data_IF_669574979370
#
_entry.id   IF_669574979370
#
_cell.length_a   1.000
_cell.length_b   1.000
_cell.length_c   1.000
_cell.angle_alpha   90.00
_cell.angle_beta   90.00
_cell.angle_gamma   90.00
#
_symmetry.space_group_name_H-M   'P 1'
#
loop_
_entity.id
_entity.type
_entity.pdbx_description
1 polymer ?
#
# COMPACT_ATOMS: atom_id res chain seq x y z
N UNK A 1 -1.08 11.07 8.18
CA UNK A 1 0.24 10.12 8.11
C UNK A 1 0.29 9.72 6.74
N UNK A 2 1.56 9.87 6.22
CA UNK A 2 2.37 9.30 5.13
C UNK A 2 2.69 8.50 4.45
N UNK A 3 3.02 7.67 3.82
CA UNK A 3 3.87 6.77 3.50
C UNK A 3 4.07 7.09 1.73
N UNK A 4 5.30 6.49 1.52
CA UNK A 4 6.13 7.33 0.30
C UNK A 4 6.51 5.65 -0.07
N UNK A 5 5.84 5.45 -1.52
CA UNK A 5 6.52 4.32 -2.19
C UNK A 5 7.12 4.56 -3.06
N UNK A 6 8.27 4.50 -3.82
CA UNK A 6 8.59 4.57 -5.39
C UNK A 6 8.98 6.45 -5.37
N UNK A 7 7.88 6.95 -6.35
CA UNK A 7 7.82 8.36 -6.50
C UNK A 7 6.18 8.90 -6.02
N UNK A 8 5.67 8.00 -5.18
CA UNK A 8 4.31 8.60 -5.11
C UNK A 8 3.82 8.72 -3.36
N UNK A 9 3.66 9.43 -3.07
CA UNK A 9 3.04 9.65 -1.29
C UNK A 9 1.95 9.28 -1.46
N UNK A 10 1.62 8.37 -0.37
CA UNK A 10 0.25 8.11 -0.40
C UNK A 10 -0.08 8.85 1.34
N UNK A 11 -1.40 9.90 1.20
CA UNK A 11 -1.20 10.62 2.16
C UNK A 11 -3.03 10.05 3.28
N UNK A 12 -3.27 9.60 2.84
CA UNK A 12 -4.52 8.31 3.38
C UNK A 12 -3.97 6.97 3.55
N UNK A 13 -3.26 6.69 4.79
CA UNK A 13 -3.55 5.36 5.50
C UNK A 13 -4.40 4.92 6.79
N UNK A 14 -4.76 3.49 6.40
CA UNK A 14 -5.15 2.80 7.17
C UNK A 14 -5.21 1.81 7.46
N UNK A 15 -5.05 0.83 8.34
CA UNK A 15 -4.61 -0.31 9.01
C UNK A 15 -6.18 -0.81 9.52
N UNK A 16 -6.73 -2.28 8.70
CA UNK A 16 -7.35 -2.86 9.48
C UNK A 16 -6.76 -4.11 10.30
N UNK A 17 -6.63 -3.71 11.50
CA UNK A 17 -5.80 -5.00 12.67
C UNK A 17 -6.92 -6.05 12.07
N UNK A 18 -8.37 -6.16 11.76
CA UNK A 18 -8.85 -7.07 12.41
C UNK A 18 -8.50 -8.43 10.91
N UNK A 19 -8.17 -7.87 9.74
CA UNK A 19 -8.09 -8.55 8.24
C UNK A 19 -6.56 -8.32 8.24
N UNK A 20 -5.97 -7.80 8.90
CA UNK A 20 -4.31 -7.25 8.32
C UNK A 20 -4.22 -7.20 7.31
N UNK A 21 -5.03 -6.06 6.97
CA UNK A 21 -4.82 -5.05 5.40
C UNK A 21 -4.50 -3.46 6.02
N UNK A 22 -3.28 -3.33 5.25
CA UNK A 22 -3.10 -1.66 5.08
C UNK A 22 -3.65 -1.27 3.79
N UNK A 23 -4.22 -0.23 3.70
CA UNK A 23 -4.88 0.51 2.90
C UNK A 23 -3.93 1.91 2.28
N UNK A 24 -3.23 2.39 1.05
CA UNK A 24 -2.43 3.30 0.97
C UNK A 24 -3.75 3.77 -0.32
N UNK A 25 -3.30 5.05 -0.27
CA UNK A 25 -4.19 5.59 -1.10
C UNK A 25 -3.98 7.09 -0.94
N UNK A 26 -3.52 7.78 -2.33
CA UNK A 26 -3.78 9.41 -2.48
C UNK A 26 -5.14 9.74 -2.90
N UNK A 27 -5.11 11.14 -1.89
CA UNK A 27 -6.60 11.72 -2.49
C UNK A 27 -7.92 10.60 -2.22
N UNK A 28 -8.98 11.27 -2.94
CA UNK A 28 -10.08 10.71 -2.26
C UNK A 28 -10.23 9.44 -3.52
N UNK A 29 -10.59 8.19 -2.28
CA UNK A 29 -10.51 6.76 -3.04
C UNK A 29 -11.32 6.72 -4.14
N UNK A 30 -12.71 7.52 -4.21
CA UNK A 30 -13.43 7.70 -5.23
C UNK A 30 -12.58 7.89 -6.63
N UNK A 31 -12.09 8.37 -6.71
CA UNK A 31 -11.05 8.70 -7.65
C UNK A 31 -10.59 7.24 -8.67
N UNK A 32 -10.26 6.46 -7.71
CA UNK A 32 -9.95 5.03 -8.34
C UNK A 32 -11.17 5.00 -9.52
N UNK A 33 -10.85 4.63 -10.67
CA UNK A 33 -11.74 3.83 -11.70
C UNK A 33 -11.27 2.65 -12.25
N UNK A 34 -9.83 1.95 -11.96
CA UNK A 34 -9.41 0.82 -12.52
C UNK A 34 -8.61 0.26 -11.61
N UNK A 35 -8.22 -1.21 -11.36
CA UNK A 35 -7.90 -1.82 -10.49
C UNK A 35 -7.28 -3.02 -11.06
N UNK A 36 -6.33 -4.10 -10.39
CA UNK A 36 -5.38 -4.83 -10.71
C UNK A 36 -4.75 -5.48 -9.35
N UNK A 37 -4.14 -6.43 -9.43
CA UNK A 37 -3.51 -7.23 -8.74
C UNK A 37 -1.82 -7.54 -8.84
N UNK A 38 -0.86 -7.46 -7.99
CA UNK A 38 0.41 -7.44 -8.46
C UNK A 38 0.88 -8.65 -8.50
N UNK A 39 1.87 -9.56 -9.04
CA UNK A 39 1.88 -11.21 -9.13
C UNK A 39 2.54 -11.30 -7.94
N UNK A 40 2.38 -10.34 -6.40
CA UNK A 40 2.96 -10.51 -4.90
C UNK A 40 1.54 -10.94 -4.02
N UNK A 41 0.66 -10.31 -5.07
CA UNK A 41 -0.68 -10.86 -4.26
C UNK A 41 -1.30 -9.48 -3.27
N UNK A 42 -0.94 -8.19 -3.85
CA UNK A 42 -1.43 -7.18 -3.19
C UNK A 42 -2.36 -6.67 -4.14
N UNK A 43 -3.41 -5.61 -3.90
CA UNK A 43 -4.39 -5.08 -4.78
C UNK A 43 -3.59 -3.54 -5.14
N UNK A 44 -4.12 -3.13 -6.44
CA UNK A 44 -3.30 -2.08 -6.84
C UNK A 44 -4.51 -0.73 -7.61
N UNK A 45 -4.87 0.75 -7.37
CA UNK A 45 -5.89 0.90 -7.88
C UNK A 45 -5.41 2.21 -8.90
N UNK A 46 -6.25 2.40 -9.64
CA UNK A 46 -5.69 3.48 -10.68
C UNK A 46 -6.67 4.83 -10.97
N UNK A 47 -6.37 5.92 -11.41
CA UNK A 47 -6.83 7.14 -12.07
C UNK A 47 -7.70 7.09 -13.14
N UNK A 48 -8.34 7.46 -13.68
CA UNK A 48 -8.46 7.72 -15.02
C UNK A 48 -7.56 8.13 -16.09
N UNK A 49 -6.30 8.53 -15.31
CA UNK A 49 -5.55 8.93 -16.25
C UNK A 49 -4.53 7.68 -16.76
N UNK A 50 -4.54 7.01 -15.55
CA UNK A 50 -3.86 5.24 -15.64
C UNK A 50 -2.65 5.68 -14.36
N UNK A 51 -2.52 6.24 -13.22
CA UNK A 51 -1.32 7.06 -12.50
C UNK A 51 -2.32 5.99 -11.02
N UNK A 52 -1.14 5.76 -10.78
CA UNK A 52 -1.36 4.47 -9.76
C UNK A 52 -1.81 5.57 -7.75
N UNK A 53 -2.85 5.52 -7.50
CA UNK A 53 -3.08 5.91 -6.67
C UNK A 53 -3.75 5.58 -5.37
N UNK A 54 -3.73 4.05 -5.33
CA UNK A 54 -4.05 3.12 -4.17
C UNK A 54 -2.95 1.54 -4.17
N UNK A 55 -2.71 1.31 -3.07
CA UNK A 55 -1.99 -0.12 -2.88
C UNK A 55 -2.78 -0.13 -1.53
N UNK A 56 -3.24 -1.59 -1.55
CA UNK A 56 -3.45 -2.43 -0.20
C UNK A 56 -2.61 -3.52 -0.44
N UNK A 57 -2.25 -3.51 1.04
CA UNK A 57 -1.18 -4.98 1.61
C UNK A 57 -1.89 -5.25 2.28
N UNK A 58 -1.90 -7.06 1.88
CA UNK A 58 -2.06 -7.79 2.63
C UNK A 58 -1.24 -8.60 3.71
N UNK A 59 -1.65 -9.31 4.55
CA UNK A 59 -1.03 -9.39 5.59
C UNK A 59 0.19 -8.38 6.04
N UNK A 60 -0.45 -7.58 6.10
CA UNK A 60 0.81 -6.06 6.54
C UNK A 60 1.69 -6.42 7.64
N UNK A 61 0.82 -6.85 9.00
CA UNK A 61 1.86 -7.20 10.19
C UNK A 61 2.84 -8.21 9.70
N UNK A 62 2.29 -9.26 9.22
CA UNK A 62 3.63 -10.58 8.28
C UNK A 62 4.79 -10.04 8.12
N UNK A 63 4.29 -9.16 7.13
CA UNK A 63 5.05 -7.85 6.03
C UNK A 63 5.94 -7.43 7.33
N UNK A 64 5.65 -6.34 8.32
CA UNK A 64 6.60 -6.20 8.75
C UNK A 64 7.47 -6.81 9.73
N UNK A 65 6.51 -7.61 10.24
CA UNK A 65 7.51 -8.87 10.80
C UNK A 65 8.64 -9.44 10.51
N UNK A 66 8.69 -9.71 9.16
CA UNK A 66 9.81 -10.33 8.38
C UNK A 66 10.73 -9.81 8.22
N UNK A 67 10.59 -8.17 8.67
CA UNK A 67 11.86 -7.64 7.95
C UNK A 67 12.52 -7.58 6.75
N UNK A 68 11.78 -7.98 5.59
CA UNK A 68 12.82 -8.03 4.36
C UNK A 68 11.48 -6.47 3.35
N UNK A 69 12.58 -6.27 2.34
CA UNK A 69 11.76 -5.80 1.68
C UNK A 69 10.75 -5.90 1.02
N UNK A 70 9.25 -5.15 1.13
CA UNK A 70 8.59 -5.89 0.23
C UNK A 70 8.24 -5.28 -1.18
N UNK A 71 8.42 -5.75 -2.27
CA UNK A 71 8.40 -5.74 -3.36
C UNK A 71 7.24 -5.81 -4.63
N UNK A 72 6.75 -4.74 -5.36
CA UNK A 72 5.65 -4.53 -5.81
C UNK A 72 6.61 -4.23 -7.24
N UNK A 73 5.95 -5.22 -8.24
CA UNK A 73 6.62 -5.12 -9.82
C UNK A 73 5.64 -4.62 -10.79
N UNK A 74 4.62 -4.43 -10.86
CA UNK A 74 3.67 -3.12 -11.34
C UNK A 74 2.60 -2.30 -10.78
N UNK A 75 3.03 -1.55 -11.31
CA UNK A 75 3.11 -0.75 -13.02
C UNK A 75 4.66 -0.83 -13.41
N UNK A 76 5.04 -0.89 -12.06
CA UNK A 76 7.11 -0.74 -11.97
C UNK A 76 7.49 -1.13 -10.77
N UNK A 77 8.40 -1.64 -10.93
CA UNK A 77 9.64 -2.51 -9.83
C UNK A 77 9.25 -1.55 -8.52
N UNK A 78 9.24 -1.30 -7.28
CA UNK A 78 9.17 -0.64 -6.25
C UNK A 78 9.32 -1.15 -5.58
N UNK A 79 10.46 -1.04 -3.81
CA UNK A 79 10.65 -1.68 -2.62
C UNK A 79 10.13 -0.93 -1.83
N UNK A 80 9.42 -1.46 -1.05
CA UNK A 80 8.65 -0.76 0.21
C UNK A 80 10.02 -1.38 1.82
N UNK A 81 10.22 -0.46 2.01
CA UNK A 81 11.06 -0.75 3.35
C UNK A 81 9.81 -1.10 4.62
N UNK A 82 9.91 -2.31 5.05
CA UNK A 82 8.90 -2.71 6.04
C UNK A 82 8.66 -1.94 7.74
N UNK A 83 9.89 -1.24 7.75
CA UNK A 83 9.96 -0.20 8.29
C UNK A 83 9.11 1.38 8.73
N UNK A 84 8.70 1.07 7.19
CA UNK A 84 8.13 2.46 6.67
C UNK A 84 6.51 2.14 7.06
N UNK A 85 6.18 0.88 7.23
CA UNK A 85 4.65 0.58 7.75
C UNK A 85 4.50 0.52 8.90
N UNK A 86 5.58 0.34 9.79
CA UNK A 86 6.19 0.64 11.33
C UNK A 86 4.77 0.98 11.93
N UNK A 87 4.93 2.66 12.07
CA UNK A 87 3.75 3.14 12.21
C UNK A 87 2.22 3.40 12.31
N UNK A 88 2.01 2.93 11.24
CA UNK A 88 0.48 2.67 10.78
C UNK A 88 0.25 1.45 11.31
N UNK A 89 0.73 -0.01 11.25
CA UNK A 89 0.53 -1.04 11.81
C UNK A 89 0.09 -0.60 13.54
N UNK A 90 1.18 -0.15 13.90
CA UNK A 90 1.42 -0.26 15.65
C UNK A 90 0.60 0.51 16.04
N UNK A 91 -0.50 2.05 15.47
CA UNK A 91 -0.71 2.94 15.78
C UNK A 91 -2.22 2.69 16.18
N UNK A 92 -2.46 1.22 15.17
CA UNK A 92 -3.37 0.64 15.35
C UNK A 92 -4.10 -0.03 16.01
N UNK A 93 -3.18 -0.68 16.50
CA UNK A 93 -3.71 -1.74 17.93
C UNK A 93 -3.64 -1.24 18.97
#
# INVERSE_FOLDING_TARGET
MSITVGHTTFDRVRYDAEADVLYLHVGDPSQAVDFDESPEGHALRYDGAGKLVGITLVNAKQLLDGAKPIVITIPERVTIDPAALAPAVQSAA
#
